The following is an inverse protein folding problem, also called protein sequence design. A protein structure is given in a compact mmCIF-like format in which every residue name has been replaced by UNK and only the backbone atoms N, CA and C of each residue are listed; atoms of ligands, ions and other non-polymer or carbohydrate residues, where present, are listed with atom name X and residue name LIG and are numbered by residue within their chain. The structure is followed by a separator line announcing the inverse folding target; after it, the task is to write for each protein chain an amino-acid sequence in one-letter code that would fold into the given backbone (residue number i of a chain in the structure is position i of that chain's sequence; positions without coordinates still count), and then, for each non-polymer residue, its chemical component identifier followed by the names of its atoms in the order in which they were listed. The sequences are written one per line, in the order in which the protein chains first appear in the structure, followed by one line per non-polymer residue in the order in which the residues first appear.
data_IF_575890276890
#
_entry.id   IF_575890276890
#
_cell.length_a   1.000
_cell.length_b   1.000
_cell.length_c   1.000
_cell.angle_alpha   90.00
_cell.angle_beta   90.00
_cell.angle_gamma   90.00
#
_symmetry.space_group_name_H-M   'P 1'
#
loop_
_entity.id
_entity.type
_entity.pdbx_description
1 polymer ?
#
# COMPACT_ATOMS: atom_id res chain seq x y z
N UNK A 1 -29.19 1.44 16.62
CA UNK A 1 -28.68 2.96 16.75
C UNK A 1 -29.02 4.28 18.20
N UNK A 2 -29.69 3.62 19.10
CA UNK A 2 -29.23 4.11 20.71
C UNK A 2 -28.05 3.48 21.52
N UNK A 3 -27.88 2.12 21.11
CA UNK A 3 -26.43 1.59 21.35
C UNK A 3 -25.42 2.07 20.82
N UNK A 4 -25.37 2.47 19.54
CA UNK A 4 -24.36 3.16 18.40
C UNK A 4 -23.26 4.39 19.08
N UNK A 5 -24.66 5.45 19.55
CA UNK A 5 -24.77 6.85 19.53
C UNK A 5 -23.17 6.67 21.09
N UNK A 6 -23.48 6.08 22.01
CA UNK A 6 -22.89 5.71 23.08
C UNK A 6 -21.51 5.01 22.96
N UNK A 7 -20.81 4.85 21.67
CA UNK A 7 -19.66 4.47 21.51
C UNK A 7 -18.59 5.05 20.12
N UNK A 8 -19.03 6.30 20.24
CA UNK A 8 -18.61 7.42 19.24
C UNK A 8 -18.86 7.02 18.04
N UNK A 9 -20.00 6.14 17.37
CA UNK A 9 -19.57 5.55 16.08
C UNK A 9 -19.39 6.57 15.13
N UNK A 10 -18.32 6.64 14.77
CA UNK A 10 -17.69 8.02 13.29
C UNK A 10 -18.63 7.90 12.17
N UNK A 11 -19.39 6.37 11.89
CA UNK A 11 -20.18 6.36 10.54
C UNK A 11 -20.93 5.25 11.17
N UNK A 12 -22.27 5.16 11.16
CA UNK A 12 -23.41 4.11 10.84
C UNK A 12 -24.04 3.99 9.52
N UNK A 13 -24.58 2.58 8.88
CA UNK A 13 -25.33 2.35 8.17
C UNK A 13 -26.94 1.83 8.41
N UNK A 14 -28.26 1.97 8.75
CA UNK A 14 -29.19 1.12 8.43
C UNK A 14 -29.52 0.69 7.29
N UNK A 15 -30.61 -0.48 8.10
CA UNK A 15 -30.97 -1.69 6.87
C UNK A 15 -31.34 -0.85 5.58
N UNK A 16 -32.15 0.27 5.82
CA UNK A 16 -32.93 1.41 4.99
C UNK A 16 -31.61 1.98 3.88
N UNK A 17 -30.56 2.62 4.87
CA UNK A 17 -29.77 3.55 4.03
C UNK A 17 -28.89 2.38 3.31
N UNK A 18 -28.89 1.10 3.79
CA UNK A 18 -28.33 0.37 2.86
C UNK A 18 -28.85 -0.48 1.42
N UNK A 19 -29.92 -0.17 1.65
CA UNK A 19 -30.84 -0.61 0.33
C UNK A 19 -31.10 0.32 -0.74
N UNK A 20 -30.53 1.64 -0.79
CA UNK A 20 -31.23 2.80 -1.43
C UNK A 20 -30.39 2.57 -2.69
N UNK A 21 -30.74 1.89 -3.86
CA UNK A 21 -30.11 1.32 -5.13
C UNK A 21 -28.91 2.07 -5.52
N UNK A 22 -29.35 3.54 -5.74
CA UNK A 22 -28.71 3.96 -6.39
C UNK A 22 -27.04 5.13 -6.39
N UNK A 23 -26.98 4.79 -4.87
CA UNK A 23 -25.51 4.62 -4.09
C UNK A 23 -24.29 3.35 -4.17
N UNK A 24 -25.07 2.16 -4.12
CA UNK A 24 -24.50 1.12 -4.08
C UNK A 24 -23.13 0.73 -5.44
N UNK A 25 -23.55 1.73 -6.70
CA UNK A 25 -22.53 1.14 -7.57
C UNK A 25 -21.26 1.78 -7.14
N UNK A 26 -20.99 2.36 -6.69
CA UNK A 26 -20.03 3.34 -5.94
C UNK A 26 -19.17 2.99 -4.52
N UNK A 27 -20.08 1.93 -3.95
CA UNK A 27 -19.34 1.18 -2.59
C UNK A 27 -19.35 -0.36 -2.56
N UNK A 28 -20.11 -1.12 -3.32
CA UNK A 28 -19.83 -2.61 -3.43
C UNK A 28 -19.47 -2.57 -5.14
N UNK A 29 -18.39 -3.15 -5.72
CA UNK A 29 -17.87 -3.71 -7.49
C UNK A 29 -19.23 -4.73 -7.19
N UNK A 30 -19.43 -4.95 -8.51
CA UNK A 30 -20.07 -5.26 -9.04
C UNK A 30 -19.49 -6.26 -10.12
N UNK A 31 -19.21 -7.82 -8.91
CA UNK A 31 -17.90 -8.67 -9.71
C UNK A 31 -18.99 -9.53 -9.73
N UNK A 32 -20.12 -9.48 -10.23
CA UNK A 32 -21.37 -10.92 -10.58
C UNK A 32 -20.61 -11.92 -11.39
N UNK A 33 -20.02 -11.80 -12.59
CA UNK A 33 -19.44 -12.90 -12.96
C UNK A 33 -18.01 -13.72 -12.97
N UNK A 34 -18.09 -14.59 -12.60
CA UNK A 34 -16.60 -15.17 -12.52
C UNK A 34 -15.90 -15.69 -13.58
N UNK A 35 -16.24 -15.64 -14.63
CA UNK A 35 -15.91 -15.50 -16.26
C UNK A 35 -16.66 -14.27 -16.96
N UNK A 36 -16.39 -13.46 -17.97
CA UNK A 36 -17.08 -12.64 -18.60
C UNK A 36 -17.61 -12.81 -19.68
N UNK A 37 -16.91 -14.01 -20.07
CA UNK A 37 -17.29 -14.42 -21.82
C UNK A 37 -18.55 -15.44 -21.27
N UNK A 38 -18.65 -16.24 -20.74
CA UNK A 38 -19.92 -17.06 -20.10
C UNK A 38 -20.29 -17.11 -19.23
N UNK A 39 -20.57 -15.60 -18.63
CA UNK A 39 -21.64 -14.74 -18.01
C UNK A 39 -21.89 -16.10 -16.90
N UNK A 40 -21.00 -17.13 -16.37
CA UNK A 40 -20.97 -17.82 -15.10
C UNK A 40 -21.24 -17.04 -13.77
N UNK A 41 -21.90 -16.84 -13.05
CA UNK A 41 -22.48 -16.59 -11.98
C UNK A 41 -21.42 -17.13 -10.27
N UNK A 42 -20.66 -15.38 -9.99
CA UNK A 42 -20.16 -15.77 -8.68
C UNK A 42 -20.20 -16.49 -7.99
N UNK A 43 -20.65 -17.32 -7.45
CA UNK A 43 -21.32 -18.60 -6.27
C UNK A 43 -20.62 -18.27 -4.78
N UNK A 44 -18.79 -18.16 -4.86
CA UNK A 44 -18.31 -17.66 -3.64
C UNK A 44 -16.86 -16.13 -3.74
N UNK A 45 -16.90 -15.93 -2.44
CA UNK A 45 -16.06 -14.61 -2.29
C UNK A 45 -16.91 -13.62 -1.26
N UNK A 46 -16.04 -12.92 -0.89
CA UNK A 46 -16.73 -11.51 0.41
C UNK A 46 -17.47 -10.50 -0.86
N UNK A 47 -18.30 -9.83 -0.59
CA UNK A 47 -18.41 -8.93 -1.59
C UNK A 47 -17.25 -7.92 -1.24
N UNK A 48 -16.56 -7.13 -1.85
CA UNK A 48 -15.39 -6.30 -2.20
C UNK A 48 -16.14 -4.89 -1.78
N UNK A 49 -16.20 -4.13 -1.15
CA UNK A 49 -16.41 -2.71 -0.76
C UNK A 49 -17.73 -2.42 0.58
N UNK A 50 -17.97 -3.79 0.81
CA UNK A 50 -18.68 -3.76 1.93
C UNK A 50 -18.07 -3.38 3.50
N UNK A 51 -18.19 -2.58 4.39
CA UNK A 51 -18.05 -2.12 5.46
C UNK A 51 -17.41 -3.63 6.51
N UNK A 52 -18.08 -4.95 6.45
CA UNK A 52 -17.82 -6.02 6.86
C UNK A 52 -16.98 -6.33 6.42
N UNK A 53 -15.92 -6.44 5.39
CA UNK A 53 -15.61 -7.43 4.58
C UNK A 53 -13.95 -7.82 4.87
N UNK A 54 -13.75 -6.87 5.58
CA UNK A 54 -12.26 -6.88 6.25
C UNK A 54 -12.02 -7.68 7.57
N UNK A 55 -13.04 -7.76 8.07
CA UNK A 55 -13.42 -8.33 8.98
C UNK A 55 -13.83 -9.97 8.70
N UNK A 56 -14.53 -10.39 8.14
CA UNK A 56 -14.45 -11.42 7.50
C UNK A 56 -13.73 -12.08 7.01
N UNK A 57 -12.84 -11.75 6.16
CA UNK A 57 -11.65 -12.28 5.70
C UNK A 57 -10.10 -12.07 6.18
N UNK A 58 -10.55 -11.59 7.62
CA UNK A 58 -9.34 -11.52 9.02
C UNK A 58 -9.72 -13.09 9.27
N UNK A 59 -11.08 -13.25 10.10
CA UNK A 59 -11.76 -14.30 10.72
C UNK A 59 -11.50 -15.81 9.65
N UNK A 60 -11.71 -15.33 8.44
CA UNK A 60 -11.88 -16.73 8.03
C UNK A 60 -9.97 -17.08 7.50
N UNK A 61 -9.29 -16.13 7.51
CA UNK A 61 -7.52 -16.62 7.67
C UNK A 61 -7.14 -16.97 8.94
N UNK A 62 -7.91 -16.75 10.27
CA UNK A 62 -7.55 -16.78 11.68
C UNK A 62 -6.48 -17.91 11.94
N UNK A 63 -7.04 -19.21 11.74
CA UNK A 63 -6.66 -20.37 12.22
C UNK A 63 -5.45 -20.50 11.15
N UNK A 64 -5.58 -20.23 9.97
CA UNK A 64 -4.12 -20.12 8.90
C UNK A 64 -2.86 -19.19 9.88
N UNK A 65 -3.46 -18.02 10.15
CA UNK A 65 -2.34 -17.10 10.50
C UNK A 65 -2.05 -17.61 12.17
N UNK A 66 -2.36 -18.50 12.66
CA UNK A 66 -1.99 -19.17 13.97
C UNK A 66 -1.16 -20.31 13.93
N UNK A 67 -1.74 -21.11 12.74
CA UNK A 67 -0.66 -22.38 12.85
C UNK A 67 0.13 -21.78 12.02
N UNK A 68 0.34 -21.11 10.57
CA UNK A 68 1.97 -20.88 10.27
C UNK A 68 2.81 -20.05 11.23
N UNK A 69 1.90 -18.47 12.19
CA UNK A 69 2.94 -18.19 12.88
C UNK A 69 3.30 -19.27 14.16
N UNK A 70 2.97 -20.07 14.31
CA UNK A 70 3.49 -21.26 15.67
C UNK A 70 4.38 -21.75 14.97
N UNK A 71 4.43 -22.78 13.74
CA UNK A 71 5.17 -23.03 12.73
C UNK A 71 6.83 -22.39 12.93
N UNK A 72 6.40 -21.44 12.28
CA UNK A 72 7.69 -20.06 12.06
C UNK A 72 8.19 -19.68 12.70
N UNK A 73 7.76 -18.98 14.42
CA UNK A 73 8.39 -18.66 15.49
C UNK A 73 9.08 -19.94 16.72
N UNK A 74 8.44 -21.74 16.31
CA UNK A 74 9.38 -22.17 16.93
C UNK A 74 10.81 -22.27 16.40
N UNK A 75 10.98 -22.19 15.11
CA UNK A 75 12.26 -22.14 14.45
C UNK A 75 13.16 -20.51 14.07
N UNK A 76 12.60 -19.93 14.88
CA UNK A 76 13.42 -18.55 14.97
C UNK A 76 12.81 -17.68 14.22
N UNK A 77 11.51 -17.83 12.87
CA UNK A 77 11.15 -16.88 11.89
C UNK A 77 10.25 -16.36 12.12
N UNK A 78 9.93 -15.61 11.32
CA UNK A 78 8.90 -14.41 11.09
C UNK A 78 8.01 -14.41 10.00
N UNK A 79 6.67 -14.46 10.74
CA UNK A 79 5.48 -14.33 9.90
C UNK A 79 4.34 -13.06 10.04
N UNK A 80 4.44 -12.43 9.08
CA UNK A 80 3.54 -11.01 9.33
C UNK A 80 2.44 -11.13 7.90
N UNK A 81 1.13 -10.85 8.08
CA UNK A 81 -0.22 -10.77 7.27
C UNK A 81 -0.85 -9.23 7.26
N UNK A 82 -0.93 -8.80 6.03
CA UNK A 82 -1.44 -7.45 5.44
C UNK A 82 -2.22 -7.76 5.15
N UNK A 83 -4.21 -7.79 5.41
CA UNK A 83 -4.98 -8.07 4.52
C UNK A 83 -4.55 -9.39 3.73
N UNK A 84 -4.10 -9.45 1.96
CA UNK A 84 -3.96 -11.12 1.24
C UNK A 84 -2.28 -10.62 1.20
N UNK A 85 -1.43 -9.64 1.71
CA UNK A 85 -0.10 -9.75 1.56
C UNK A 85 0.50 -10.43 2.51
N UNK A 86 1.32 -11.75 2.14
CA UNK A 86 1.66 -12.67 3.41
C UNK A 86 3.29 -12.39 3.12
N UNK A 87 4.08 -12.17 4.29
CA UNK A 87 5.34 -12.18 4.15
C UNK A 87 6.01 -13.30 5.41
N UNK A 88 6.94 -14.04 4.88
CA UNK A 88 7.85 -15.16 5.93
C UNK A 88 9.51 -15.00 5.64
N UNK A 89 9.78 -15.12 7.07
CA UNK A 89 10.99 -15.43 7.03
C UNK A 89 11.54 -16.46 7.46
N UNK A 90 12.80 -17.58 7.49
CA UNK A 90 12.75 -18.47 8.13
C UNK A 90 14.31 -19.07 7.50
N UNK A 91 14.91 -19.72 8.25
CA UNK A 91 15.66 -20.48 8.02
C UNK A 91 15.68 -21.16 6.27
N UNK A 92 16.80 -21.57 6.09
CA UNK A 92 17.18 -21.98 4.87
C UNK A 92 16.44 -23.49 4.51
N UNK A 93 17.18 -24.15 5.97
CA UNK A 93 16.30 -25.43 5.97
C UNK A 93 15.03 -25.85 5.89
N UNK A 94 14.69 -24.92 6.20
CA UNK A 94 13.17 -25.09 6.58
C UNK A 94 11.93 -24.42 5.27
N UNK A 95 12.64 -23.87 4.27
CA UNK A 95 11.90 -23.35 3.07
C UNK A 95 10.84 -24.07 2.36
N UNK A 96 11.55 -25.41 2.29
CA UNK A 96 10.25 -26.43 1.82
C UNK A 96 9.39 -26.93 2.71
N UNK A 97 9.79 -27.03 4.22
CA UNK A 97 8.99 -27.56 5.23
C UNK A 97 7.76 -26.53 5.22
N UNK A 98 7.68 -25.23 5.20
CA UNK A 98 6.82 -23.98 5.79
C UNK A 98 6.12 -23.84 4.27
N UNK A 99 6.72 -23.96 3.09
CA UNK A 99 6.56 -23.62 1.40
C UNK A 99 5.15 -24.82 1.47
N UNK A 100 5.85 -26.23 1.83
CA UNK A 100 4.35 -27.22 1.99
C UNK A 100 3.06 -26.55 2.77
N UNK A 101 3.79 -26.49 4.23
CA UNK A 101 2.54 -26.35 4.94
C UNK A 101 1.60 -24.85 4.74
N UNK A 102 1.84 -23.98 4.12
CA UNK A 102 0.72 -22.74 3.71
C UNK A 102 0.37 -23.69 2.43
N UNK A 103 1.20 -23.87 1.68
CA UNK A 103 0.44 -24.92 0.35
C UNK A 103 -0.76 -25.51 0.69
N UNK A 104 -0.79 -26.66 1.94
CA UNK A 104 -1.52 -27.44 2.47
C UNK A 104 -2.78 -26.38 3.01
N UNK A 105 -2.89 -26.06 3.71
CA UNK A 105 -3.57 -24.99 4.65
C UNK A 105 -3.83 -24.25 4.02
N UNK A 106 -3.74 -23.79 2.52
CA UNK A 106 -4.28 -23.24 1.74
C UNK A 106 -5.60 -23.78 1.30
N UNK A 107 -5.06 -24.93 0.53
CA UNK A 107 -5.53 -25.64 0.12
C UNK A 107 -7.00 -26.57 1.20
N UNK A 108 -6.45 -26.15 2.32
CA UNK A 108 -7.74 -26.75 3.03
C UNK A 108 -8.72 -25.70 3.36
N UNK A 109 -8.41 -24.08 2.85
CA UNK A 109 -9.05 -23.38 2.86
C UNK A 109 -9.85 -23.14 1.79
N UNK A 110 -9.84 -24.02 0.78
CA UNK A 110 -9.85 -23.77 -0.98
C UNK A 110 -9.50 -22.25 -0.96
N UNK A 111 -8.49 -21.74 -0.57
CA UNK A 111 -7.51 -21.03 -1.62
C UNK A 111 -6.67 -21.16 -2.02
N UNK A 112 -6.42 -20.17 -3.28
CA UNK A 112 -4.55 -20.81 -4.28
C UNK A 112 -4.07 -19.12 -4.15
N UNK A 113 -2.81 -19.57 -4.23
CA UNK A 113 -1.97 -18.32 -4.14
C UNK A 113 -1.87 -18.19 -5.57
N UNK A 114 -1.43 -16.80 -5.66
CA UNK A 114 -1.33 -16.23 -7.30
C UNK A 114 0.36 -17.13 -7.53
N UNK A 115 0.68 -18.03 -8.44
CA UNK A 115 2.44 -18.33 -8.20
C UNK A 115 3.17 -17.36 -8.77
N UNK A 116 2.31 -16.19 -9.67
CA UNK A 116 2.78 -15.49 -10.42
C UNK A 116 3.95 -14.11 -9.30
N UNK A 117 2.81 -13.52 -8.59
CA UNK A 117 3.17 -12.78 -7.35
C UNK A 117 4.08 -13.43 -5.97
N UNK A 118 4.27 -14.29 -5.89
CA UNK A 118 5.06 -15.54 -4.91
C UNK A 118 6.09 -15.43 -5.27
N UNK A 119 6.63 -14.47 -4.34
CA UNK A 119 8.46 -14.16 -4.67
C UNK A 119 9.18 -14.81 -3.44
N UNK A 120 10.10 -15.83 -3.77
CA UNK A 120 11.85 -16.38 -2.95
C UNK A 120 12.98 -15.35 -2.59
N UNK A 121 13.04 -15.14 -1.75
CA UNK A 121 13.80 -14.09 -1.34
C UNK A 121 14.99 -15.12 -0.28
N UNK A 122 16.57 -15.17 -1.21
CA UNK A 122 17.37 -15.92 -0.32
C UNK A 122 18.34 -14.55 0.50
N UNK A 123 18.80 -14.02 2.00
CA UNK A 123 19.39 -13.26 2.22
C UNK A 123 20.62 -14.18 3.00
N UNK A 124 21.81 -13.67 2.44
CA UNK A 124 22.99 -14.42 2.50
C UNK A 124 24.36 -13.13 2.76
N UNK A 125 24.56 -13.67 3.90
CA UNK A 125 25.93 -12.96 4.39
C UNK A 125 27.36 -13.23 3.73
N UNK A 126 27.66 -12.52 2.73
CA UNK A 126 28.76 -12.75 2.14
C UNK A 126 29.97 -11.36 1.90
N UNK A 127 31.72 -11.83 2.07
CA UNK A 127 32.11 -10.69 2.22
C UNK A 127 31.76 -9.34 3.40
N UNK A 128 31.17 -9.99 4.61
CA UNK A 128 30.86 -8.67 5.37
C UNK A 128 29.25 -8.11 5.57
N UNK A 129 28.60 -7.98 4.03
CA UNK A 129 27.50 -7.62 3.60
C UNK A 129 26.67 -8.73 3.52
N UNK A 130 25.10 -8.30 4.12
CA UNK A 130 24.14 -9.22 3.38
C UNK A 130 23.71 -8.72 1.75
N UNK A 131 23.53 -9.64 1.56
CA UNK A 131 22.98 -10.02 0.10
C UNK A 131 21.41 -10.39 0.22
N UNK A 132 20.94 -9.54 -0.77
CA UNK A 132 19.39 -10.10 -1.43
C UNK A 132 19.34 -10.38 -2.91
N UNK A 133 18.94 -11.79 -3.14
CA UNK A 133 19.03 -12.63 -4.32
C UNK A 133 17.36 -13.56 -4.31
N UNK A 134 16.77 -13.37 -5.39
CA UNK A 134 15.50 -13.39 -5.49
C UNK A 134 15.71 -14.89 -6.26
N UNK A 135 14.74 -16.04 -5.96
CA UNK A 135 15.42 -17.62 -6.41
C UNK A 135 14.03 -17.31 -7.02
N UNK A 136 14.43 -17.78 -8.36
CA UNK A 136 13.91 -18.13 -9.45
C UNK A 136 14.29 -19.64 -10.50
N UNK A 137 13.25 -20.28 -10.56
CA UNK A 137 13.66 -21.71 -10.68
C UNK A 137 14.81 -22.21 -10.24
N UNK A 138 16.11 -22.44 -11.03
CA UNK A 138 17.35 -23.07 -10.61
C UNK A 138 18.55 -22.09 -10.25
N UNK A 139 17.91 -20.59 -10.55
CA UNK A 139 19.01 -19.55 -10.36
C UNK A 139 18.67 -18.49 -9.24
N UNK A 140 19.70 -17.67 -8.66
CA UNK A 140 19.65 -16.91 -8.05
C UNK A 140 20.11 -15.91 -8.64
N UNK A 141 18.92 -14.50 -8.42
CA UNK A 141 18.98 -12.92 -9.23
C UNK A 141 19.79 -12.23 -8.33
N UNK A 142 20.88 -11.57 -8.64
CA UNK A 142 21.27 -10.62 -7.83
C UNK A 142 20.83 -9.21 -8.09
N UNK A 143 21.03 -8.00 -7.21
CA UNK A 143 20.67 -7.08 -7.26
C UNK A 143 19.27 -6.64 -7.45
N UNK A 144 18.30 -7.20 -6.84
CA UNK A 144 16.76 -7.20 -6.78
C UNK A 144 16.72 -7.01 -4.90
N UNK A 145 15.66 -6.58 -4.78
CA UNK A 145 14.78 -5.97 -4.07
C UNK A 145 13.73 -6.66 -3.21
N UNK A 146 13.71 -7.42 -1.90
CA UNK A 146 12.63 -7.68 -1.50
C UNK A 146 11.73 -6.92 -1.46
N UNK A 147 10.04 -7.04 -1.69
CA UNK A 147 9.46 -5.42 -1.63
C UNK A 147 8.29 -5.71 -0.86
N UNK A 148 7.85 -4.78 -0.07
CA UNK A 148 6.62 -5.33 0.92
C UNK A 148 5.77 -4.08 1.29
N UNK A 149 4.42 -3.70 1.00
CA UNK A 149 3.73 -2.74 1.60
C UNK A 149 4.51 -0.88 1.63
N UNK A 150 4.78 -1.27 0.39
CA UNK A 150 5.03 0.08 -0.55
C UNK A 150 7.38 0.37 -0.19
N UNK A 151 7.52 -0.76 0.70
CA UNK A 151 8.97 -0.67 1.21
C UNK A 151 9.58 -1.57 -0.33
N UNK A 152 11.03 -1.41 -0.50
CA UNK A 152 11.98 -2.30 -1.07
C UNK A 152 13.10 -2.49 0.46
N UNK A 153 13.54 -3.66 0.25
CA UNK A 153 15.21 -3.27 1.05
C UNK A 153 15.81 -4.57 0.54
N UNK A 154 16.84 -4.21 0.09
CA UNK A 154 17.97 -4.70 -0.60
C UNK A 154 18.99 -5.96 0.14
N UNK A 155 18.72 -6.04 1.36
CA UNK A 155 19.59 -6.73 2.58
C UNK A 155 19.97 -5.92 3.73
N UNK A 156 20.26 -4.64 3.49
CA UNK A 156 20.89 -3.83 4.50
C UNK A 156 20.38 -2.62 4.70
N UNK A 157 19.70 -2.38 3.66
CA UNK A 157 19.05 -0.74 3.51
C UNK A 157 17.37 -0.38 3.25
N UNK A 158 16.85 -0.23 3.93
CA UNK A 158 15.05 0.23 3.45
C UNK A 158 14.75 1.20 2.96
N UNK A 159 14.09 1.10 1.58
CA UNK A 159 13.58 1.94 0.46
C UNK A 159 12.36 2.00 0.35
N UNK A 160 11.72 3.54 -0.05
CA UNK A 160 10.73 3.49 -0.59
C UNK A 160 11.07 2.51 -2.09
N UNK A 161 9.53 1.78 -2.33
CA UNK A 161 9.06 1.22 -3.54
C UNK A 161 9.09 1.86 -4.69
N UNK A 162 10.29 1.74 -5.34
CA UNK A 162 10.75 2.35 -7.14
C UNK A 162 9.31 3.28 -7.76
N UNK A 163 8.15 1.95 -7.77
CA UNK A 163 6.91 2.20 -8.34
C UNK A 163 6.04 3.46 -7.43
N UNK A 164 6.22 3.98 -6.45
CA UNK A 164 5.77 4.40 -5.15
C UNK A 164 5.87 5.98 -5.87
N UNK A 165 7.45 6.09 -5.95
CA UNK A 165 8.30 7.50 -6.00
C UNK A 165 8.01 7.81 -7.70
N UNK A 166 8.17 7.15 -8.50
CA UNK A 166 7.69 7.61 -9.63
C UNK A 166 6.20 7.61 -9.48
N UNK A 167 5.33 7.34 -9.53
CA UNK A 167 3.97 8.00 -9.03
C UNK A 167 3.80 8.95 -8.72
N UNK A 168 4.75 9.21 -7.16
CA UNK A 168 4.87 10.77 -6.89
C UNK A 168 5.34 11.89 -7.87
N UNK A 169 6.41 11.77 -8.42
CA UNK A 169 6.71 12.58 -9.47
C UNK A 169 6.24 12.74 -11.03
N UNK A 170 5.69 11.57 -11.17
CA UNK A 170 4.10 12.00 -12.73
C UNK A 170 3.18 12.60 -12.24
N UNK A 171 3.12 12.23 -10.81
CA UNK A 171 1.62 13.57 -10.18
C UNK A 171 2.38 14.77 -10.01
N UNK A 172 3.34 14.74 -9.69
CA UNK A 172 3.60 16.20 -9.51
C UNK A 172 3.82 16.66 -10.68
N UNK A 173 4.15 16.54 -11.89
CA UNK A 173 4.63 16.46 -13.43
C UNK A 173 3.26 17.01 -13.67
N UNK A 174 2.20 15.73 -13.84
CA UNK A 174 1.04 15.95 -14.27
C UNK A 174 0.26 17.19 -13.58
N UNK A 175 0.09 17.31 -12.44
CA UNK A 175 -0.47 19.05 -11.54
C UNK A 175 -0.07 19.93 -12.29
N UNK A 176 1.53 19.98 -12.49
CA UNK A 176 1.98 21.40 -12.66
C UNK A 176 1.78 21.63 -14.18
N UNK A 177 2.02 20.69 -15.31
CA UNK A 177 1.01 20.72 -16.41
C UNK A 177 0.05 21.49 -16.85
N UNK A 178 -1.30 20.83 -15.92
CA UNK A 178 -2.53 21.14 -15.93
C UNK A 178 -2.63 22.09 -15.58
N UNK A 179 -2.41 22.84 -14.37
CA UNK A 179 -2.22 23.88 -13.63
C UNK A 179 -1.63 25.21 -14.54
N UNK A 180 -0.49 24.40 -15.94
CA UNK A 180 0.14 25.79 -16.73
C UNK A 180 -1.11 25.59 -17.69
N UNK A 181 -1.07 25.20 -18.00
CA UNK A 181 -2.47 24.98 -19.37
C UNK A 181 -3.84 25.61 -19.17
N UNK A 182 -4.41 25.46 -17.30
CA UNK A 182 -5.32 25.98 -16.87
C UNK A 182 -5.22 27.43 -17.09
N UNK A 183 -3.82 27.60 -16.30
CA UNK A 183 -3.23 29.06 -16.55
C UNK A 183 -3.52 30.24 -17.57
N UNK A 184 -2.46 29.39 -19.00
CA UNK A 184 -2.61 29.92 -20.04
C UNK A 184 -4.30 29.59 -20.37
N UNK A 185 -5.14 29.21 -20.56
CA UNK A 185 -6.48 29.10 -21.18
C UNK A 185 -7.78 30.25 -20.79
N UNK A 186 -7.55 30.22 -19.33
CA UNK A 186 -8.25 30.75 -18.33
C UNK A 186 -7.68 32.04 -18.30
N UNK A 187 -8.26 33.20 -18.90
CA UNK A 187 -8.23 34.58 -19.09
C UNK A 187 -9.53 35.17 -17.66
N UNK A 188 -9.56 34.07 -16.61
CA UNK A 188 -10.39 34.79 -15.44
C UNK A 188 -9.95 35.87 -14.83
N UNK A 189 -10.86 36.63 -15.04
CA UNK A 189 -10.82 38.14 -14.43
C UNK A 189 -10.14 38.28 -12.51
N UNK A 190 -10.31 37.45 -12.28
CA UNK A 190 -9.70 36.64 -10.77
C UNK A 190 -8.71 36.52 -11.14
N UNK A 191 -7.95 35.29 -11.55
CA UNK A 191 -6.62 34.69 -11.37
C UNK A 191 -6.00 35.59 -12.30
N UNK A 192 -6.62 35.93 -13.64
CA UNK A 192 -5.48 36.50 -14.72
C UNK A 192 -4.46 35.32 -15.26
N UNK A 193 -4.87 34.50 -14.96
CA UNK A 193 -3.38 33.33 -15.53
C UNK A 193 -3.05 32.97 -14.82
N UNK A 194 -2.55 33.14 -13.51
CA UNK A 194 -1.67 33.06 -12.75
C UNK A 194 -1.85 31.39 -12.30
N UNK A 195 -0.35 31.06 -11.88
CA UNK A 195 -0.73 29.66 -11.48
C UNK A 195 -0.59 29.65 -9.72
N UNK A 196 -1.76 28.86 -9.22
CA UNK A 196 -2.04 28.50 -7.90
C UNK A 196 -0.44 27.85 -7.12
N UNK A 197 0.21 28.80 -7.10
CA UNK A 197 1.47 28.37 -5.99
C UNK A 197 1.28 27.24 -5.36
N UNK A 198 0.76 28.48 -4.34
CA UNK A 198 0.52 27.74 -3.11
C UNK A 198 0.09 26.52 -2.63
N UNK A 199 -0.88 25.66 -3.05
CA UNK A 199 -1.21 25.07 -3.77
C UNK A 199 -0.42 23.32 -4.29
N UNK A 200 0.42 23.28 -5.33
CA UNK A 200 1.94 23.04 -5.65
C UNK A 200 2.57 23.01 -4.60
N UNK A 201 2.98 23.92 -4.13
CA UNK A 201 4.50 24.11 -2.86
C UNK A 201 3.64 23.07 -2.21
N UNK A 202 2.27 23.23 -1.24
CA UNK A 202 2.32 22.38 -0.04
C UNK A 202 1.88 21.03 -0.50
N UNK A 203 1.07 20.48 -1.74
CA UNK A 203 1.30 19.00 -2.15
C UNK A 203 2.39 18.00 -2.45
N UNK A 204 3.58 19.39 -2.98
CA UNK A 204 4.95 18.33 -4.01
C UNK A 204 6.45 18.90 -2.80
N UNK A 205 6.19 19.65 -2.10
CA UNK A 205 7.58 20.11 -1.55
C UNK A 205 7.74 20.45 -0.13
N UNK A 206 8.64 19.96 0.58
CA UNK A 206 8.75 20.40 2.17
C UNK A 206 7.89 21.33 2.81
N UNK A 207 7.08 22.20 2.22
CA UNK A 207 6.00 23.62 2.87
C UNK A 207 4.61 22.49 3.12
N UNK A 208 4.65 21.45 2.41
CA UNK A 208 3.59 20.60 3.43
C UNK A 208 3.62 19.02 3.73
N UNK A 209 5.00 19.26 4.42
CA UNK A 209 5.49 17.52 4.44
C UNK A 209 4.81 17.86 6.47
N UNK A 210 4.48 18.95 6.98
CA UNK A 210 4.58 19.12 8.49
C UNK A 210 3.08 18.40 8.72
N UNK A 211 2.79 17.53 9.59
CA UNK A 211 1.93 17.24 10.11
C UNK A 211 1.04 17.81 11.23
N UNK A 212 -0.56 18.40 11.07
CA UNK A 212 -0.67 19.34 12.26
C UNK A 212 -1.67 19.09 12.20
N UNK A 213 -2.08 18.92 13.77
CA UNK A 213 -3.68 18.94 14.44
C UNK A 213 -4.77 20.13 13.89
N UNK A 214 -6.03 19.58 13.16
CA UNK A 214 -6.69 21.28 12.46
C UNK A 214 -7.85 21.03 13.76
N UNK A 215 -7.43 22.41 14.66
CA UNK A 215 -9.11 22.45 15.79
C UNK A 215 -10.54 22.82 14.60
N UNK A 216 -10.51 22.34 13.82
CA UNK A 216 -11.68 22.07 13.41
C UNK A 216 -12.90 21.59 14.48
N UNK A 217 -14.60 21.94 14.16
CA UNK A 217 -15.33 21.21 15.11
C UNK A 217 -14.91 19.87 15.20
N UNK A 218 -14.92 19.55 14.00
CA UNK A 218 -14.48 17.50 14.48
C UNK A 218 -12.48 17.93 14.44
N UNK A 219 -11.65 17.47 15.77
CA UNK A 219 -10.45 17.14 15.13
C UNK A 219 -9.96 16.17 14.20
N UNK A 220 -9.53 17.01 13.14
CA UNK A 220 -8.90 16.46 12.01
C UNK A 220 -7.52 16.67 11.69
N UNK A 221 -6.48 15.40 12.16
CA UNK A 221 -4.92 15.55 11.21
C UNK A 221 -5.08 15.72 10.09
N UNK A 222 -4.21 16.73 9.41
CA UNK A 222 -3.25 17.00 8.67
C UNK A 222 -2.37 16.16 8.33
N UNK A 223 -2.23 15.02 7.92
CA UNK A 223 -1.20 13.99 7.64
C UNK A 223 -0.09 14.49 6.67
N UNK A 224 -0.14 15.79 6.32
CA UNK A 224 0.82 16.54 5.12
C UNK A 224 0.87 15.31 4.39
N UNK A 225 2.34 15.91 2.69
CA UNK A 225 2.22 15.06 1.54
C UNK A 225 2.83 14.06 1.64
N UNK A 226 3.26 13.63 0.32
CA UNK A 226 4.52 12.43 0.13
C UNK A 226 5.70 12.49 1.37
N UNK A 227 6.28 13.60 1.11
CA UNK A 227 7.20 13.89 1.54
C UNK A 227 7.06 13.64 3.10
N UNK A 228 6.21 14.24 3.85
CA UNK A 228 5.69 13.45 5.58
C UNK A 228 5.26 11.97 5.76
N UNK A 229 4.86 11.45 4.40
CA UNK A 229 5.27 9.56 4.53
C UNK A 229 6.66 9.46 4.47
N UNK A 230 7.50 9.98 3.39
CA UNK A 230 8.90 9.34 3.14
C UNK A 230 10.04 9.73 4.60
N UNK A 231 9.25 11.23 5.09
CA UNK A 231 10.00 11.32 6.71
C UNK A 231 9.95 10.06 7.75
N UNK A 232 8.56 10.32 7.80
CA UNK A 232 8.11 9.28 8.72
C UNK A 232 8.58 7.88 8.78
N UNK A 233 8.83 7.06 7.67
CA UNK A 233 9.35 6.06 6.81
C UNK A 233 10.60 6.50 7.43
N UNK A 234 11.18 7.48 6.82
CA UNK A 234 13.01 7.35 7.15
C UNK A 234 13.40 7.21 8.76
N UNK A 235 12.61 7.92 9.60
CA UNK A 235 12.59 8.24 11.24
C UNK A 235 12.08 6.62 11.40
N UNK A 236 11.51 5.78 11.75
CA UNK A 236 11.13 4.83 11.91
C UNK A 236 12.05 3.48 11.70
N UNK A 237 12.63 3.76 10.32
CA UNK A 237 13.51 2.70 9.47
C UNK A 237 14.76 3.12 9.71
N UNK A 238 15.48 2.71 10.81
CA UNK A 238 17.28 2.66 11.19
C UNK A 238 17.77 1.96 9.96
N UNK A 239 18.99 2.90 9.79
CA UNK A 239 20.03 2.67 8.73
C UNK A 239 19.66 2.93 7.29
N UNK A 240 18.02 3.27 7.09
CA UNK A 240 17.48 3.34 6.13
C UNK A 240 17.80 4.51 4.70
N UNK A 241 17.80 4.53 4.11
CA UNK A 241 18.14 5.90 2.33
C UNK A 241 17.35 6.58 1.78
N UNK A 242 15.78 6.79 2.53
CA UNK A 242 14.74 6.70 2.04
C UNK A 242 15.05 8.14 1.76
N UNK A 243 15.27 9.40 2.63
CA UNK A 243 15.50 10.33 2.74
C UNK A 243 16.69 11.23 1.15
N UNK A 244 17.16 10.28 0.74
CA UNK A 244 18.20 9.96 -0.48
C UNK A 244 17.34 9.85 -1.53
N UNK A 245 16.20 9.05 -1.07
CA UNK A 245 15.21 8.88 -2.86
C UNK A 245 14.81 10.37 -3.21
N UNK A 246 14.01 10.82 -1.81
CA UNK A 246 13.40 11.77 -2.20
C UNK A 246 14.02 13.47 -2.37
N UNK A 247 15.59 13.87 -1.73
CA UNK A 247 16.23 14.82 -1.88
C UNK A 247 15.82 15.78 -3.02
N UNK A 248 15.99 15.19 -4.05
CA UNK A 248 15.96 15.84 -5.53
C UNK A 248 14.35 16.50 -5.82
N UNK A 249 13.65 16.29 -5.35
CA UNK A 249 12.42 16.81 -4.96
C UNK A 249 12.17 18.35 -5.40
N UNK A 250 12.86 18.89 -4.52
CA UNK A 250 12.49 20.06 -4.23
C UNK A 250 13.35 21.46 -5.88
N UNK A 251 14.61 20.30 -6.53
CA UNK A 251 15.21 20.96 -7.64
C UNK A 251 14.28 20.19 -8.76
N UNK A 252 14.05 19.29 -8.70
CA UNK A 252 12.63 18.90 -9.82
C UNK A 252 11.51 19.85 -9.83
N UNK A 253 11.20 19.59 -8.95
CA UNK A 253 10.23 20.86 -8.79
C UNK A 253 9.66 22.56 -9.44
N UNK A 254 11.30 22.86 -8.83
CA UNK A 254 11.11 24.28 -9.52
C UNK A 254 11.29 24.31 -10.86
N UNK A 255 12.40 23.53 -11.44
CA UNK A 255 12.51 23.10 -12.90
C UNK A 255 11.32 23.00 -13.95
N UNK A 256 10.38 22.31 -13.16
CA UNK A 256 9.08 22.25 -13.83
C UNK A 256 8.02 23.46 -13.53
N UNK A 257 8.26 24.25 -12.88
CA UNK A 257 7.55 25.82 -12.35
C UNK A 257 8.20 26.57 -13.33
N UNK A 258 9.18 26.36 -13.66
CA UNK A 258 10.03 27.51 -14.66
C UNK A 258 9.96 27.34 -15.93
N UNK A 259 9.48 26.39 -16.60
CA UNK A 259 9.08 25.99 -17.69
C UNK A 259 7.53 26.01 -18.06
#
# INVERSE_FOLDING_TARGET
LKYLRNQEAIAFCTKKDFTKWSDRNQLIKNNKYTNQETKELRTKGIPQGSPISAVLANLYMLDFDKDINELVRQHGGLYRRYSDDIVLACPVELETTVQHAITQKLAELELEAQADKTQTFLFERRNGTIQCMEKRQNAFLTNKHFSYLGFEFDGETALLKSSSLAKFYRRMKKSISAAQFHAYRNTNKTTRGELFKNRLYKRFTYLGSQRKRRHDSVPKTDWGNYLAYANKANHIMDGSKIKRQVCKHWRVFHKLMEN
#
